data_IF_331367642624
#
_entry.id   IF_331367642624
#
_cell.length_a   1.000
_cell.length_b   1.000
_cell.length_c   1.000
_cell.angle_alpha   90.00
_cell.angle_beta   90.00
_cell.angle_gamma   90.00
#
_symmetry.space_group_name_H-M   'P 1'
#
loop_
_entity.id
_entity.type
_entity.pdbx_description
1 polymer ?
#
# COMPACT_ATOMS: atom_id res chain seq x y z
N UNK A 1 -9.80 0.91 -1.13
CA UNK A 1 -9.38 1.92 -0.36
C UNK A 1 -10.52 2.21 0.84
N UNK A 2 -9.51 2.22 1.67
CA UNK A 2 -10.26 2.07 3.19
C UNK A 2 -9.83 3.64 3.63
N UNK A 3 -10.58 4.10 4.36
CA UNK A 3 -10.71 5.32 5.28
C UNK A 3 -11.51 5.02 6.65
N UNK A 4 -10.80 5.84 7.60
CA UNK A 4 -11.54 5.68 8.86
C UNK A 4 -12.21 6.77 9.67
N UNK A 5 -13.23 6.83 9.79
CA UNK A 5 -13.49 8.46 10.19
C UNK A 5 -13.84 8.03 11.72
N UNK A 6 -13.09 9.16 12.81
CA UNK A 6 -12.85 8.77 14.41
C UNK A 6 -13.26 10.74 14.74
N UNK A 7 -14.62 9.91 16.02
CA UNK A 7 -15.11 11.05 16.89
C UNK A 7 -15.81 10.35 17.98
N UNK A 8 -15.85 11.53 18.85
CA UNK A 8 -15.80 11.08 20.45
C UNK A 8 -17.90 10.86 20.26
N UNK A 9 -18.45 11.66 19.90
CA UNK A 9 -19.92 11.39 19.36
C UNK A 9 -20.45 10.52 18.23
N UNK A 10 -21.18 9.03 18.42
CA UNK A 10 -21.91 8.14 18.02
C UNK A 10 -22.74 9.00 17.00
N UNK A 11 -23.42 9.80 17.01
CA UNK A 11 -25.11 9.73 16.40
C UNK A 11 -24.51 11.34 15.32
N UNK A 12 -23.82 11.99 15.63
CA UNK A 12 -22.60 12.73 15.09
C UNK A 12 -21.65 12.48 14.14
N UNK A 13 -20.93 11.23 14.71
CA UNK A 13 -20.23 10.47 13.32
C UNK A 13 -20.84 10.00 12.42
N UNK A 14 -22.38 8.97 12.88
CA UNK A 14 -22.81 8.55 11.47
C UNK A 14 -23.27 9.34 10.99
N UNK A 15 -23.62 11.25 10.92
CA UNK A 15 -24.21 12.33 10.14
C UNK A 15 -23.26 12.66 9.29
N UNK A 16 -21.76 12.81 10.13
CA UNK A 16 -20.90 13.09 9.21
C UNK A 16 -19.97 12.04 8.18
N UNK A 17 -20.13 10.64 8.87
CA UNK A 17 -19.55 9.73 7.64
C UNK A 17 -20.39 9.61 7.05
N UNK A 18 -21.56 9.94 6.67
CA UNK A 18 -23.15 9.54 5.43
C UNK A 18 -22.43 11.03 4.96
N UNK A 19 -22.75 12.42 4.98
CA UNK A 19 -22.00 13.46 4.54
C UNK A 19 -21.13 13.16 3.70
N UNK A 20 -19.50 12.55 4.54
CA UNK A 20 -18.51 12.13 3.63
C UNK A 20 -18.70 11.29 2.57
N UNK A 21 -19.33 10.51 2.74
CA UNK A 21 -19.79 9.47 1.79
C UNK A 21 -20.65 10.16 0.65
N UNK A 22 -21.29 10.72 0.96
CA UNK A 22 -22.28 11.09 -0.24
C UNK A 22 -21.62 12.56 -1.01
N UNK A 23 -20.57 13.31 -0.07
CA UNK A 23 -19.53 13.74 -0.93
C UNK A 23 -18.57 13.45 -1.86
N UNK A 24 -18.04 12.33 -1.39
CA UNK A 24 -17.15 10.88 -2.43
C UNK A 24 -18.08 10.69 -3.59
N UNK A 25 -19.37 10.09 -3.19
CA UNK A 25 -19.74 9.70 -4.44
C UNK A 25 -20.05 10.99 -5.08
N UNK A 26 -20.08 12.02 -5.21
CA UNK A 26 -20.17 12.89 -6.39
C UNK A 26 -19.25 13.12 -6.78
N UNK A 27 -18.12 12.82 -6.18
CA UNK A 27 -16.29 13.51 -6.38
C UNK A 27 -15.96 12.53 -7.62
N UNK A 28 -15.47 12.97 -8.48
CA UNK A 28 -14.74 12.01 -9.74
C UNK A 28 -13.26 11.46 -9.32
N UNK A 29 -13.08 10.99 -7.93
CA UNK A 29 -12.16 10.25 -7.60
C UNK A 29 -12.29 9.25 -7.01
N UNK A 30 -13.84 8.59 -6.41
CA UNK A 30 -14.17 7.68 -5.98
C UNK A 30 -14.77 6.83 -6.89
N UNK A 31 -15.10 5.40 -6.72
CA UNK A 31 -16.52 4.86 -7.35
C UNK A 31 -16.96 4.08 -6.02
N UNK A 32 -18.30 3.35 -5.91
CA UNK A 32 -18.40 2.10 -5.18
C UNK A 32 -18.25 2.28 -3.56
N UNK A 33 -18.58 3.55 -3.03
CA UNK A 33 -18.52 3.89 -1.44
C UNK A 33 -19.28 3.07 -0.84
N UNK A 34 -19.11 2.30 0.24
CA UNK A 34 -19.65 1.70 1.19
C UNK A 34 -18.48 1.87 2.58
N UNK A 35 -19.86 1.98 3.79
CA UNK A 35 -19.98 1.80 5.02
C UNK A 35 -19.77 0.92 5.82
N UNK A 36 -19.36 0.51 6.80
CA UNK A 36 -19.35 -0.39 7.90
C UNK A 36 -20.98 -0.13 9.33
N UNK A 37 -21.31 1.41 8.69
CA UNK A 37 -22.39 1.24 9.39
C UNK A 37 -23.47 0.75 9.37
N UNK A 38 -24.16 -0.15 10.54
CA UNK A 38 -25.06 -1.01 10.43
C UNK A 38 -26.43 -0.65 10.90
N UNK A 39 -26.97 0.04 10.26
CA UNK A 39 -29.00 0.59 10.61
C UNK A 39 -28.80 -0.32 11.95
N UNK A 40 -29.45 0.17 12.80
CA UNK A 40 -29.56 -0.08 14.10
C UNK A 40 -31.17 -0.70 13.89
N UNK A 41 -31.28 -2.08 14.41
CA UNK A 41 -32.37 -2.63 14.76
C UNK A 41 -33.27 -2.04 16.40
N UNK A 42 -34.71 -2.38 15.57
CA UNK A 42 -35.62 -1.99 17.00
C UNK A 42 -35.57 -3.56 17.41
N UNK A 43 -34.67 -2.80 19.24
CA UNK A 43 -34.75 -3.11 20.05
C UNK A 43 -35.87 -3.04 21.54
N UNK A 44 -36.67 -3.97 21.95
CA UNK A 44 -37.71 -3.71 22.89
C UNK A 44 -37.21 -3.83 24.24
N UNK A 45 -36.71 -2.67 24.86
CA UNK A 45 -35.46 -2.44 26.09
C UNK A 45 -37.27 -2.67 27.29
N UNK A 46 -36.92 -3.54 28.35
CA UNK A 46 -38.26 -4.19 29.01
C UNK A 46 -37.23 -2.92 30.18
N UNK A 47 -37.99 -1.78 30.96
CA UNK A 47 -37.48 -1.37 31.81
C UNK A 47 -38.11 -1.63 33.16
N UNK A 48 -37.77 -1.92 34.59
CA UNK A 48 -38.28 -2.89 35.73
C UNK A 48 -39.03 -1.03 36.07
N UNK A 49 -39.88 -1.62 36.56
CA UNK A 49 -40.64 0.02 37.73
C UNK A 49 -40.76 -0.67 38.86
N UNK A 50 -39.58 -0.24 39.76
CA UNK A 50 -39.17 -0.77 40.79
C UNK A 50 -40.49 -0.36 41.96
N UNK A 51 -41.21 0.40 41.61
CA UNK A 51 -42.43 0.77 42.37
C UNK A 51 -43.60 -0.23 42.57
N UNK A 52 -43.78 -0.64 41.37
CA UNK A 52 -44.69 -1.74 40.54
C UNK A 52 -43.77 -3.19 41.23
N UNK A 53 -43.04 -3.46 41.28
CA UNK A 53 -42.40 -4.42 41.62
C UNK A 53 -42.19 -4.55 43.00
N UNK A 54 -42.14 -3.50 43.78
CA UNK A 54 -41.94 -3.60 45.47
C UNK A 54 -44.10 -3.77 46.21
N UNK A 55 -44.93 -3.19 45.30
CA UNK A 55 -46.14 -3.69 45.26
C UNK A 55 -46.30 -4.74 45.37
N UNK A 56 -45.78 -5.47 44.85
CA UNK A 56 -46.53 -7.03 44.27
C UNK A 56 -45.24 -7.96 45.05
N UNK A 57 -44.52 -7.50 45.78
CA UNK A 57 -43.72 -7.92 46.03
C UNK A 57 -42.67 -8.89 45.53
N UNK A 58 -42.36 -8.38 43.84
CA UNK A 58 -41.13 -9.19 42.97
C UNK A 58 -39.86 -8.69 43.07
N UNK A 59 -38.98 -9.29 43.72
CA UNK A 59 -37.58 -9.52 43.45
C UNK A 59 -37.12 -8.56 41.95
N UNK A 60 -36.34 -7.98 41.71
CA UNK A 60 -35.64 -8.10 40.36
C UNK A 60 -35.01 -9.05 39.41
N UNK A 61 -34.52 -9.91 40.88
CA UNK A 61 -33.48 -10.93 40.31
C UNK A 61 -34.83 -12.02 39.63
N UNK A 62 -35.97 -11.91 40.35
CA UNK A 62 -36.92 -12.92 39.85
C UNK A 62 -37.36 -12.63 38.50
N UNK A 63 -37.31 -11.45 37.98
CA UNK A 63 -38.03 -11.01 36.58
C UNK A 63 -36.67 -10.82 35.64
N UNK A 64 -35.68 -10.58 35.67
CA UNK A 64 -34.26 -11.13 35.22
C UNK A 64 -34.05 -12.58 34.99
N UNK A 65 -34.11 -13.26 35.76
CA UNK A 65 -33.78 -14.84 35.83
C UNK A 65 -35.04 -15.33 34.40
N UNK A 66 -36.67 -14.88 34.43
CA UNK A 66 -37.17 -15.32 34.37
C UNK A 66 -37.18 -14.99 32.42
N UNK A 67 -36.92 -13.36 32.80
CA UNK A 67 -36.85 -13.25 30.84
C UNK A 67 -35.25 -14.14 30.31
N UNK A 68 -34.64 -14.23 31.11
CA UNK A 68 -33.52 -14.24 30.75
C UNK A 68 -33.69 -16.12 30.10
N UNK A 69 -34.66 -17.10 30.83
CA UNK A 69 -34.88 -18.76 31.02
C UNK A 69 -35.72 -18.61 29.74
N UNK A 70 -36.52 -17.98 29.51
CA UNK A 70 -37.86 -17.78 28.54
C UNK A 70 -37.67 -17.29 27.29
N UNK A 71 -37.23 -16.19 27.23
CA UNK A 71 -36.45 -15.58 26.10
C UNK A 71 -35.55 -15.37 25.22
N UNK A 72 -34.16 -15.06 26.67
CA UNK A 72 -32.63 -15.20 25.99
C UNK A 72 -32.42 -16.87 26.12
N UNK A 73 -32.77 -17.66 26.35
CA UNK A 73 -32.49 -18.75 26.37
C UNK A 73 -31.53 -18.80 27.29
N UNK A 74 -31.86 -19.37 28.53
CA UNK A 74 -30.67 -19.50 29.87
C UNK A 74 -30.27 -20.86 29.83
N UNK A 75 -28.34 -20.78 29.46
CA UNK A 75 -27.76 -21.86 29.07
C UNK A 75 -27.04 -21.07 30.76
N UNK A 76 -27.48 -22.19 31.52
CA UNK A 76 -26.98 -22.32 32.73
C UNK A 76 -25.58 -22.65 32.87
N UNK A 77 -24.61 -21.77 32.37
CA UNK A 77 -22.92 -21.63 32.86
C UNK A 77 -22.48 -23.01 33.38
N UNK A 78 -22.26 -24.21 32.43
CA UNK A 78 -21.28 -25.25 33.14
C UNK A 78 -22.61 -26.28 33.79
N UNK A 79 -23.72 -26.16 34.50
CA UNK A 79 -24.53 -26.80 35.51
C UNK A 79 -25.67 -28.12 34.46
N UNK A 80 -25.88 -27.40 32.79
CA UNK A 80 -26.78 -28.48 32.21
C UNK A 80 -26.29 -28.78 31.36
N UNK A 81 -25.07 -29.28 31.06
CA UNK A 81 -24.13 -30.01 29.87
C UNK A 81 -24.01 -31.17 29.76
N UNK A 82 -25.20 -32.09 29.17
CA UNK A 82 -25.08 -33.73 28.77
C UNK A 82 -23.86 -34.23 28.05
N UNK A 83 -23.47 -34.76 28.57
CA UNK A 83 -22.36 -35.45 28.00
C UNK A 83 -22.33 -36.83 27.08
N UNK A 84 -22.77 -36.59 25.95
CA UNK A 84 -22.80 -38.03 25.40
C UNK A 84 -22.07 -38.46 24.08
N UNK A 85 -20.64 -39.74 23.86
CA UNK A 85 -20.14 -39.88 22.91
C UNK A 85 -18.87 -38.80 22.99
N UNK A 86 -18.12 -38.37 24.05
CA UNK A 86 -17.32 -37.77 23.64
C UNK A 86 -17.53 -36.05 23.89
N UNK A 87 -18.84 -35.67 23.50
CA UNK A 87 -19.10 -34.52 23.30
C UNK A 87 -20.31 -33.97 24.38
N UNK A 88 -20.20 -32.85 24.11
CA UNK A 88 -20.81 -31.85 25.70
C UNK A 88 -22.24 -31.13 25.05
N UNK A 89 -23.32 -31.62 25.50
CA UNK A 89 -24.28 -30.57 25.01
C UNK A 89 -25.03 -29.95 25.61
N UNK A 90 -24.98 -28.40 25.33
CA UNK A 90 -25.94 -27.66 26.10
C UNK A 90 -27.14 -27.79 26.24
N UNK A 91 -28.10 -28.08 27.35
CA UNK A 91 -29.18 -27.74 27.66
C UNK A 91 -29.87 -26.49 27.77
N UNK A 92 -30.61 -26.00 26.85
CA UNK A 92 -30.96 -24.53 26.73
C UNK A 92 -32.40 -24.64 27.22
N UNK A 93 -32.89 -24.06 28.07
CA UNK A 93 -34.32 -24.08 28.29
C UNK A 93 -34.58 -22.63 27.64
N UNK A 94 -35.96 -22.38 26.69
CA UNK A 94 -36.37 -21.38 26.22
C UNK A 94 -37.23 -21.35 25.33
N UNK A 95 -38.53 -20.45 25.53
CA UNK A 95 -40.02 -20.70 24.90
C UNK A 95 -40.20 -20.66 23.41
N UNK A 96 -40.98 -21.32 22.85
CA UNK A 96 -40.98 -21.67 21.39
C UNK A 96 -41.30 -19.96 20.80
N UNK A 97 -40.52 -19.81 20.20
CA UNK A 97 -40.57 -18.76 18.77
C UNK A 97 -41.77 -17.81 18.95
N UNK A 98 -42.76 -18.43 18.61
CA UNK A 98 -44.27 -18.13 18.42
C UNK A 98 -44.69 -17.26 19.73
N UNK A 99 -44.25 -17.65 21.14
CA UNK A 99 -44.72 -17.36 22.22
C UNK A 99 -43.80 -15.76 22.42
N UNK A 100 -42.49 -15.59 21.93
CA UNK A 100 -41.42 -14.62 22.41
C UNK A 100 -41.59 -13.79 21.04
N UNK A 101 -41.58 -13.78 20.16
CA UNK A 101 -41.09 -13.13 19.05
C UNK A 101 -41.79 -11.70 19.18
N UNK A 102 -42.72 -11.86 19.58
CA UNK A 102 -43.56 -10.49 19.17
C UNK A 102 -43.51 -10.10 20.70
N UNK A 103 -43.58 -8.47 20.51
CA UNK A 103 -44.11 -7.73 21.58
C UNK A 103 -45.23 -7.99 22.76
N UNK A 104 -46.53 -8.52 22.25
CA UNK A 104 -47.62 -8.69 22.82
C UNK A 104 -47.22 -9.73 23.43
N UNK A 105 -46.26 -11.02 23.09
CA UNK A 105 -46.37 -11.93 23.29
C UNK A 105 -45.07 -12.27 24.93
N UNK A 106 -44.42 -11.27 24.99
CA UNK A 106 -43.64 -10.93 26.12
C UNK A 106 -44.55 -10.29 27.47
N UNK A 107 -46.05 -9.94 26.85
CA UNK A 107 -46.80 -9.74 28.07
C UNK A 107 -47.48 -10.37 28.87
N UNK A 108 -47.29 -11.90 28.50
CA UNK A 108 -48.08 -12.76 29.12
C UNK A 108 -46.62 -13.57 29.93
N UNK A 109 -45.83 -13.28 29.95
CA UNK A 109 -44.95 -13.71 30.63
C UNK A 109 -45.41 -13.69 31.79
N UNK A 110 -45.42 -14.75 32.95
CA UNK A 110 -45.91 -14.68 34.35
C UNK A 110 -44.84 -14.86 35.08
N UNK A 111 -44.64 -14.18 36.37
CA UNK A 111 -43.56 -14.05 37.09
C UNK A 111 -44.33 -14.06 38.41
N UNK A 112 -43.31 -15.39 39.05
CA UNK A 112 -43.68 -15.85 40.84
C UNK A 112 -43.26 -14.33 41.74
N UNK A 113 -44.14 -14.08 42.28
CA UNK A 113 -43.22 -13.61 43.65
C UNK A 113 -43.51 -13.77 44.78
N UNK A 114 -42.73 -13.51 45.33
CA UNK A 114 -42.46 -14.07 47.10
C UNK A 114 -43.46 -14.68 48.17
N UNK A 115 -44.65 -14.57 47.70
CA UNK A 115 -45.93 -14.31 48.04
C UNK A 115 -46.58 -15.85 47.55
N UNK A 116 -45.73 -16.39 46.31
CA UNK A 116 -46.39 -17.44 45.72
C UNK A 116 -47.02 -16.68 44.70
N UNK A 117 -47.97 -15.78 44.50
CA UNK A 117 -48.59 -15.18 43.76
C UNK A 117 -47.81 -15.27 42.37
N UNK A 118 -48.47 -15.17 40.70
CA UNK A 118 -48.05 -14.78 39.75
C UNK A 118 -48.27 -13.57 39.13
N UNK A 119 -47.82 -12.55 38.66
CA UNK A 119 -48.04 -11.61 37.61
C UNK A 119 -47.40 -11.58 36.31
N UNK A 120 -48.42 -11.06 35.78
CA UNK A 120 -47.94 -10.81 34.29
C UNK A 120 -46.65 -9.71 33.96
N UNK A 121 -45.69 -10.06 33.27
CA UNK A 121 -44.77 -9.22 33.17
C UNK A 121 -45.21 -7.67 32.96
N UNK A 122 -46.41 -7.41 31.71
CA UNK A 122 -46.94 -5.80 31.41
C UNK A 122 -46.65 -5.08 32.53
N UNK A 123 -47.78 -6.10 34.10
CA UNK A 123 -47.71 -5.14 35.35
C UNK A 123 -46.26 -4.41 35.90
N UNK A 124 -44.89 -5.19 35.74
CA UNK A 124 -43.96 -5.07 36.19
C UNK A 124 -42.88 -4.17 36.19
N UNK A 125 -42.66 -4.59 34.48
CA UNK A 125 -41.84 -3.53 33.35
C UNK A 125 -42.88 -2.47 32.42
N UNK A 126 -42.12 -1.33 32.02
CA UNK A 126 -42.54 -0.60 31.17
C UNK A 126 -41.69 -0.93 29.84
N UNK A 127 -42.29 -1.38 29.10
CA UNK A 127 -42.05 -1.29 27.39
C UNK A 127 -41.64 -0.53 26.49
N UNK A 128 -40.14 -0.18 25.86
CA UNK A 128 -39.75 1.06 25.43
C UNK A 128 -39.15 0.09 24.12
N UNK A 129 -39.33 0.77 22.58
CA UNK A 129 -38.93 0.57 21.65
C UNK A 129 -38.10 1.61 21.03
N UNK A 130 -36.48 1.02 20.80
CA UNK A 130 -35.63 2.03 20.76
C UNK A 130 -34.90 1.59 19.46
N UNK A 131 -34.56 2.20 18.57
CA UNK A 131 -33.67 1.59 17.83
C UNK A 131 -32.28 1.29 18.67
N UNK A 132 -31.56 0.53 18.67
CA UNK A 132 -30.24 0.05 19.04
C UNK A 132 -29.33 -0.07 18.46
N UNK A 133 -28.04 -0.25 18.72
CA UNK A 133 -26.99 -0.06 17.64
C UNK A 133 -26.68 -1.36 17.83
N UNK A 134 -26.38 -2.42 16.60
CA UNK A 134 -25.72 -3.60 16.57
C UNK A 134 -24.37 -3.76 16.85
N UNK A 135 -23.45 -2.85 16.52
CA UNK A 135 -22.33 -2.74 16.59
C UNK A 135 -21.47 -1.24 16.30
N UNK A 136 -20.74 -0.75 17.24
CA UNK A 136 -20.04 0.32 17.56
C UNK A 136 -18.68 -0.15 17.30
N UNK A 137 -18.15 -0.03 16.08
CA UNK A 137 -16.87 -0.12 15.75
C UNK A 137 -15.79 0.87 16.41
N UNK A 138 -14.45 0.37 16.88
CA UNK A 138 -13.44 1.20 17.58
C UNK A 138 -12.00 0.94 17.18
N UNK A 139 -11.04 1.76 16.65
CA UNK A 139 -10.21 1.73 16.55
C UNK A 139 -9.01 2.58 17.59
N UNK A 140 -7.98 2.11 17.76
CA UNK A 140 -7.23 3.19 18.71
C UNK A 140 -8.04 3.12 20.08
N UNK A 141 -8.85 2.75 20.22
CA UNK A 141 -9.99 3.46 21.54
C UNK A 141 -10.59 4.82 21.61
N UNK A 142 -10.81 4.82 19.58
CA UNK A 142 -11.71 5.91 19.73
C UNK A 142 -12.89 4.57 19.03
N UNK A 143 -13.92 5.97 18.90
CA UNK A 143 -15.34 4.93 17.96
C UNK A 143 -14.79 5.79 16.46
N UNK A 144 -15.10 4.76 15.90
CA UNK A 144 -14.53 5.15 14.07
C UNK A 144 -15.48 4.52 13.36
N UNK A 145 -15.82 4.56 12.39
CA UNK A 145 -16.55 4.19 11.25
C UNK A 145 -15.37 4.04 9.81
N UNK A 146 -15.42 3.20 9.33
CA UNK A 146 -14.51 2.15 8.03
C UNK A 146 -15.40 2.96 7.03
N UNK A 147 -15.01 3.65 6.00
CA UNK A 147 -15.54 3.61 4.86
C UNK A 147 -14.59 3.25 3.33
N UNK A 148 -15.19 2.10 2.95
CA UNK A 148 -14.48 1.50 1.65
C UNK A 148 -14.69 2.28 0.45
N UNK A 149 -14.35 2.81 -0.45
CA UNK A 149 -14.05 3.25 -1.75
C UNK A 149 -12.84 2.70 -2.81
N UNK A 150 -13.15 2.51 -4.42
CA UNK A 150 -12.28 2.36 -5.26
C UNK A 150 -12.02 4.06 -6.01
N UNK A 151 -10.87 3.78 -6.30
CA UNK A 151 -10.94 4.69 -7.07
C UNK A 151 -11.41 4.48 -8.11
N UNK A 152 -11.38 5.97 -9.06
CA UNK A 152 -12.76 5.94 -9.96
C UNK A 152 -11.65 5.63 -11.23
N UNK A 153 -12.35 5.00 -12.42
CA UNK A 153 -11.47 4.60 -13.49
C UNK A 153 -11.00 6.21 -14.09
N UNK A 154 -9.68 5.98 -14.39
CA UNK A 154 -8.63 6.65 -15.02
C UNK A 154 -8.05 7.64 -14.05
N UNK A 155 -8.23 7.64 -12.63
CA UNK A 155 -8.03 8.06 -11.12
C UNK A 155 -6.86 7.53 -10.82
N UNK A 156 -5.57 7.55 -10.49
CA UNK A 156 -4.51 6.85 -9.49
C UNK A 156 -5.07 6.72 -8.15
N UNK A 157 -4.57 5.79 -7.64
CA UNK A 157 -4.77 5.80 -6.20
C UNK A 157 -4.34 6.84 -5.14
N UNK A 158 -2.99 7.02 -5.67
CA UNK A 158 -2.19 8.57 -4.95
C UNK A 158 -3.21 9.84 -4.96
N UNK A 159 -4.07 9.63 -6.61
CA UNK A 159 -4.92 11.10 -6.63
C UNK A 159 -6.08 10.95 -5.70
N UNK A 160 -6.79 9.35 -5.41
CA UNK A 160 -8.09 9.00 -5.18
C UNK A 160 -7.92 10.10 -3.34
N UNK A 161 -6.47 9.19 -3.37
CA UNK A 161 -6.33 9.35 -1.57
C UNK A 161 -6.71 10.71 -1.34
N UNK A 162 -5.24 11.45 -1.82
CA UNK A 162 -5.32 12.83 -1.65
C UNK A 162 -6.52 13.67 -1.90
N UNK A 163 -7.23 13.37 -2.65
CA UNK A 163 -8.50 14.46 -2.92
C UNK A 163 -9.23 13.56 -1.71
N UNK A 164 -9.94 12.85 -1.55
CA UNK A 164 -11.00 12.55 -0.76
C UNK A 164 -10.21 12.81 1.01
N UNK A 165 -8.77 12.75 0.72
CA UNK A 165 -8.62 13.59 2.34
C UNK A 165 -8.46 15.17 2.58
N UNK A 166 -8.32 15.40 1.36
CA UNK A 166 -8.71 17.41 1.08
C UNK A 166 -9.78 17.43 1.39
N UNK A 167 -10.78 16.81 0.72
CA UNK A 167 -12.33 16.61 0.34
C UNK A 167 -12.82 16.51 2.77
N UNK A 168 -12.52 15.22 3.18
CA UNK A 168 -12.66 15.25 4.08
C UNK A 168 -12.23 16.52 5.43
N UNK A 169 -10.97 16.88 5.38
CA UNK A 169 -10.52 18.08 5.76
C UNK A 169 -11.55 18.70 5.70
N UNK A 170 -12.07 19.33 5.16
CA UNK A 170 -13.18 20.59 4.40
C UNK A 170 -14.45 20.27 5.42
N UNK A 171 -14.55 19.29 5.17
CA UNK A 171 -15.84 18.91 6.04
C UNK A 171 -16.08 18.27 7.29
N UNK A 172 -14.85 17.94 8.12
CA UNK A 172 -14.97 17.48 9.10
C UNK A 172 -15.14 18.36 10.13
N UNK A 173 -16.24 18.58 11.01
CA UNK A 173 -15.90 19.69 12.42
C UNK A 173 -14.68 19.35 13.74
N UNK A 174 -14.59 19.92 14.32
CA UNK A 174 -13.53 19.91 15.26
C UNK A 174 -14.03 18.75 16.65
N UNK A 175 -12.60 17.93 16.80
CA UNK A 175 -12.80 16.96 17.17
C UNK A 175 -13.09 15.17 16.73
N UNK A 176 -12.98 15.41 15.03
CA UNK A 176 -13.47 14.54 14.03
C UNK A 176 -12.16 14.51 13.26
N UNK A 177 -11.80 13.35 12.81
CA UNK A 177 -10.34 13.24 11.58
C UNK A 177 -10.74 11.89 11.24
N UNK A 178 -10.29 12.10 10.01
CA UNK A 178 -10.42 10.91 8.63
C UNK A 178 -8.25 10.41 8.91
N UNK A 179 -8.64 9.14 9.16
CA UNK A 179 -7.11 8.77 9.22
C UNK A 179 -7.54 7.86 7.98
N UNK A 180 -6.20 7.24 7.12
CA UNK A 180 -5.75 6.35 6.48
C UNK A 180 -6.13 4.95 7.11
N UNK A 181 -6.51 3.68 6.40
CA UNK A 181 -6.37 2.33 7.50
C UNK A 181 -6.08 1.33 6.68
N UNK A 182 -5.59 -0.28 6.82
CA UNK A 182 -5.92 -0.96 5.56
C UNK A 182 -5.04 -0.82 4.62
N UNK A 183 -5.80 -0.95 3.11
CA UNK A 183 -4.98 -0.89 2.01
C UNK A 183 -4.30 0.30 1.41
N UNK A 184 -5.07 1.28 2.39
CA UNK A 184 -4.61 2.58 1.98
C UNK A 184 -3.32 2.88 2.76
N UNK A 185 -3.41 2.40 4.11
CA UNK A 185 -2.14 2.40 4.83
C UNK A 185 -1.34 1.33 4.26
N UNK A 186 -1.32 0.62 4.24
CA UNK A 186 -0.38 -0.57 3.51
C UNK A 186 0.42 0.32 1.89
N UNK A 187 -0.95 0.70 1.35
CA UNK A 187 -0.14 1.61 0.24
C UNK A 187 0.64 3.02 0.34
N UNK A 188 0.70 3.84 1.19
CA UNK A 188 1.47 4.72 1.36
C UNK A 188 2.83 4.42 2.04
N UNK A 189 2.41 3.55 3.10
CA UNK A 189 3.64 2.76 3.53
C UNK A 189 4.63 2.65 2.67
N UNK A 190 4.24 1.04 2.46
CA UNK A 190 5.00 0.67 1.01
C UNK A 190 5.22 1.73 0.16
N UNK A 191 4.67 2.47 -0.79
CA UNK A 191 5.05 3.47 -1.64
C UNK A 191 6.39 4.38 -0.63
N UNK A 192 5.89 4.66 0.31
CA UNK A 192 7.41 5.51 0.96
C UNK A 192 8.84 4.69 1.16
N UNK A 193 8.20 3.44 1.52
CA UNK A 193 9.49 2.67 1.53
C UNK A 193 10.17 1.84 0.50
N UNK A 194 9.73 2.25 -0.85
CA UNK A 194 9.94 1.90 -1.63
C UNK A 194 11.10 2.80 -2.41
N UNK A 195 10.30 4.14 -1.98
CA UNK A 195 11.58 5.36 -2.58
C UNK A 195 12.62 5.84 -1.27
N UNK A 196 12.19 5.45 -0.41
CA UNK A 196 13.29 5.25 0.67
C UNK A 196 14.78 3.58 -0.09
N UNK A 197 13.84 3.00 -0.24
CA UNK A 197 14.41 1.38 -0.89
C UNK A 197 15.61 1.57 -2.07
N UNK A 198 14.70 2.76 -3.16
CA UNK A 198 15.32 3.63 -4.11
C UNK A 198 16.85 4.44 -4.39
N UNK A 199 16.35 5.24 -3.47
CA UNK A 199 17.49 6.38 -2.69
C UNK A 199 18.49 5.48 -2.07
N UNK A 200 18.25 4.74 -1.37
CA UNK A 200 19.23 3.88 -0.88
C UNK A 200 20.06 3.15 -1.34
N UNK A 201 19.28 2.45 -2.68
CA UNK A 201 20.29 1.72 -3.87
C UNK A 201 20.70 2.21 -4.50
N UNK A 202 20.36 3.67 -5.07
CA UNK A 202 20.93 4.15 -5.92
C UNK A 202 22.90 4.78 -4.90
N UNK A 203 22.64 5.29 -3.48
CA UNK A 203 24.00 5.16 -3.06
C UNK A 203 24.98 4.27 -2.69
N UNK A 204 24.13 3.22 -2.30
CA UNK A 204 24.70 1.58 -2.08
C UNK A 204 25.75 1.16 -3.85
N UNK A 205 24.91 1.51 -4.51
CA UNK A 205 25.02 1.38 -6.41
C UNK A 205 26.34 2.30 -6.47
N UNK A 206 26.43 3.62 -5.63
CA UNK A 206 27.39 4.77 -6.37
C UNK A 206 28.41 4.28 -5.50
N UNK A 207 28.63 4.25 -4.49
CA UNK A 207 29.14 3.21 -3.96
C UNK A 207 30.17 2.16 -4.07
N UNK A 208 29.22 0.98 -4.71
CA UNK A 208 30.37 -0.20 -5.12
C UNK A 208 30.60 0.18 -6.14
N UNK A 209 30.46 1.21 -7.39
CA UNK A 209 30.58 1.72 -8.68
C UNK A 209 32.11 2.47 -8.29
N UNK A 210 32.10 3.53 -7.36
CA UNK A 210 33.24 3.89 -6.73
C UNK A 210 34.43 3.37 -6.48
N UNK A 211 34.23 2.36 -5.67
CA UNK A 211 35.09 1.32 -5.42
C UNK A 211 35.91 0.49 -6.21
N UNK A 212 34.87 0.11 -7.49
CA UNK A 212 35.23 -0.46 -8.08
C UNK A 212 35.89 -0.12 -9.49
N UNK A 213 35.93 1.16 -9.75
CA UNK A 213 36.44 1.94 -11.25
C UNK A 213 37.49 2.91 -10.12
N UNK A 214 37.61 2.83 -8.84
CA UNK A 214 38.80 3.49 -8.62
C UNK A 214 38.51 5.32 -8.11
N UNK A 215 37.59 5.48 -8.94
CA UNK A 215 37.18 6.62 -9.16
C UNK A 215 35.56 7.45 -8.57
N UNK A 216 35.92 8.57 -7.81
CA UNK A 216 34.47 9.27 -8.08
C UNK A 216 33.45 9.81 -8.82
N UNK A 217 34.41 9.90 -10.02
CA UNK A 217 34.06 11.03 -11.51
C UNK A 217 33.39 9.21 -12.06
N UNK A 218 33.08 8.48 -12.13
CA UNK A 218 32.99 7.63 -13.12
C UNK A 218 31.87 6.79 -12.74
N UNK A 219 31.50 6.47 -11.67
CA UNK A 219 30.12 6.22 -11.06
C UNK A 219 29.10 7.11 -11.42
N UNK A 220 29.54 8.48 -11.19
CA UNK A 220 28.70 9.53 -11.68
C UNK A 220 27.75 10.06 -13.21
N UNK A 221 28.81 9.62 -14.35
CA UNK A 221 28.73 9.66 -15.28
C UNK A 221 27.92 8.08 -15.47
N UNK A 222 28.10 6.98 -14.67
CA UNK A 222 27.06 5.65 -15.04
C UNK A 222 25.92 6.14 -14.51
N UNK A 223 25.67 6.80 -13.22
CA UNK A 223 24.35 7.08 -13.18
C UNK A 223 23.63 8.29 -13.64
N UNK A 224 24.26 9.03 -14.77
CA UNK A 224 23.81 9.51 -15.25
C UNK A 224 22.41 9.36 -16.86
N UNK A 225 22.08 7.86 -16.87
CA UNK A 225 22.06 7.29 -17.71
C UNK A 225 20.40 6.80 -17.07
N UNK A 226 20.16 7.41 -15.46
CA UNK A 226 19.25 6.53 -14.93
C UNK A 226 17.79 8.04 -14.87
N UNK A 227 17.70 9.49 -14.70
CA UNK A 227 17.16 9.82 -15.73
C UNK A 227 16.13 9.86 -16.67
N UNK A 228 17.06 9.34 -17.71
CA UNK A 228 16.71 9.21 -19.00
C UNK A 228 16.07 7.96 -19.39
N UNK A 229 16.09 6.63 -17.98
CA UNK A 229 15.49 5.08 -18.58
C UNK A 229 13.95 5.89 -17.45
N UNK A 230 13.93 6.60 -16.58
CA UNK A 230 12.98 6.98 -15.59
C UNK A 230 11.74 7.75 -16.58
N UNK A 231 12.31 8.90 -17.21
CA UNK A 231 11.60 9.55 -18.18
C UNK A 231 11.05 8.80 -19.27
N UNK A 232 11.76 7.53 -19.73
CA UNK A 232 10.75 6.63 -20.62
C UNK A 232 10.14 5.38 -19.85
N UNK A 233 10.02 5.31 -19.13
CA UNK A 233 9.05 4.69 -17.77
C UNK A 233 7.94 5.40 -17.59
N UNK A 234 8.31 6.59 -17.30
CA UNK A 234 6.78 7.47 -17.80
C UNK A 234 6.18 7.65 -18.43
N UNK A 235 6.79 7.57 -19.95
CA UNK A 235 6.33 8.06 -21.08
C UNK A 235 5.84 6.64 -21.14
N UNK A 236 6.06 5.56 -21.14
CA UNK A 236 5.40 4.21 -21.51
C UNK A 236 4.22 3.91 -20.31
N UNK A 237 4.40 4.32 -19.04
CA UNK A 237 2.86 4.00 -18.10
C UNK A 237 2.32 5.05 -19.04
N UNK A 238 2.38 6.33 -19.43
CA UNK A 238 1.45 7.68 -19.50
C UNK A 238 0.94 6.56 -21.13
N UNK A 239 1.40 5.97 -22.28
CA UNK A 239 0.96 5.71 -23.25
C UNK A 239 0.50 4.46 -23.24
N UNK A 240 0.46 3.62 -22.14
CA UNK A 240 -0.55 2.60 -22.12
C UNK A 240 -1.72 2.84 -20.76
N UNK A 241 -1.66 4.23 -20.40
CA UNK A 241 -2.53 4.43 -19.36
C UNK A 241 -2.85 3.90 -18.55
N UNK A 242 -1.45 3.44 -17.58
CA UNK A 242 -1.14 2.78 -16.46
C UNK A 242 -0.91 3.82 -15.17
N UNK A 243 -1.32 3.46 -14.13
CA UNK A 243 -0.70 4.42 -13.38
C UNK A 243 0.17 4.25 -12.43
N UNK A 244 0.90 4.90 -11.61
CA UNK A 244 2.11 4.76 -10.80
C UNK A 244 1.67 4.04 -9.57
N UNK A 245 1.79 2.78 -9.53
CA UNK A 245 1.39 2.40 -8.19
C UNK A 245 2.74 1.15 -7.87
N UNK A 246 2.48 0.34 -6.44
CA UNK A 246 3.87 -0.23 -6.18
C UNK A 246 4.88 -1.31 -7.18
N UNK A 247 3.80 -1.96 -7.80
CA UNK A 247 4.76 -3.10 -8.20
C UNK A 247 5.26 -1.75 -10.11
N UNK A 248 4.85 -1.16 -10.50
CA UNK A 248 5.40 0.42 -11.44
C UNK A 248 6.61 0.72 -11.00
N UNK A 249 6.17 0.87 -9.57
CA UNK A 249 7.70 0.96 -8.59
C UNK A 249 8.52 0.08 -8.76
N UNK A 250 8.15 -0.82 -7.90
CA UNK A 250 9.24 -2.30 -8.30
C UNK A 250 10.19 -2.62 -9.30
N UNK A 251 9.23 -2.35 -10.73
CA UNK A 251 9.61 -1.93 -12.30
C UNK A 251 10.78 -0.91 -11.88
N UNK A 252 10.58 0.65 -11.97
CA UNK A 252 11.57 1.08 -11.60
C UNK A 252 12.75 1.01 -11.09
N UNK A 253 12.77 0.24 -9.64
CA UNK A 253 13.83 -0.28 -8.99
C UNK A 253 14.51 -1.42 -9.91
N UNK A 254 14.36 -2.24 -10.41
CA UNK A 254 14.62 -3.36 -11.27
C UNK A 254 15.27 -2.99 -12.43
N UNK A 255 14.29 -1.52 -13.34
CA UNK A 255 15.02 -0.43 -14.54
C UNK A 255 16.33 -0.18 -13.97
N UNK A 256 16.65 0.19 -13.03
CA UNK A 256 18.10 0.80 -12.76
C UNK A 256 18.90 0.08 -12.57
N UNK A 257 18.80 -0.91 -12.23
CA UNK A 257 19.79 -2.45 -12.37
C UNK A 257 19.83 -2.40 -13.67
N UNK A 258 18.85 -2.66 -14.44
CA UNK A 258 19.22 -2.98 -15.98
C UNK A 258 19.77 -2.23 -16.82
N UNK A 259 19.55 -1.13 -16.73
CA UNK A 259 19.93 0.07 -17.23
C UNK A 259 21.41 0.76 -16.91
N UNK A 260 21.83 0.41 -15.44
CA UNK A 260 23.16 0.54 -15.09
C UNK A 260 23.82 0.04 -15.99
N UNK A 261 24.33 -1.60 -16.31
CA UNK A 261 24.70 -2.46 -16.34
C UNK A 261 25.39 -1.81 -18.17
N UNK A 262 24.44 -1.54 -18.84
CA UNK A 262 24.11 -0.77 -20.36
C UNK A 262 25.65 0.39 -20.10
N UNK A 263 25.62 1.25 -19.48
CA UNK A 263 26.20 2.25 -19.19
C UNK A 263 27.74 1.59 -18.45
N UNK A 264 27.76 0.91 -17.70
CA UNK A 264 28.99 0.27 -17.13
C UNK A 264 29.70 -0.78 -18.16
N UNK A 265 29.31 -0.92 -18.81
CA UNK A 265 30.06 -1.53 -20.16
C UNK A 265 30.97 -0.89 -20.78
N UNK A 266 30.54 0.58 -21.22
CA UNK A 266 30.56 1.31 -22.39
C UNK A 266 32.01 1.93 -21.21
N UNK A 267 31.92 2.42 -20.42
CA UNK A 267 33.14 3.17 -19.39
C UNK A 267 33.93 2.46 -19.03
N UNK A 268 33.58 1.02 -18.66
CA UNK A 268 34.77 -0.03 -18.26
C UNK A 268 35.64 -0.28 -19.61
N UNK A 269 35.09 -0.32 -20.72
CA UNK A 269 35.43 -0.53 -22.22
C UNK A 269 36.35 0.49 -22.92
N UNK A 270 36.08 1.89 -22.60
CA UNK A 270 36.25 3.09 -22.29
C UNK A 270 37.81 3.73 -21.20
N UNK A 271 37.42 3.18 -20.42
CA UNK A 271 38.81 2.81 -19.70
C UNK A 271 39.68 2.26 -19.98
N UNK A 272 39.55 0.93 -20.43
CA UNK A 272 40.67 -0.14 -20.71
C UNK A 272 41.18 0.61 -22.21
N UNK A 273 40.40 1.41 -23.25
CA UNK A 273 41.12 1.91 -24.31
C UNK A 273 41.95 3.05 -24.07
N UNK A 274 41.67 3.45 -22.55
CA UNK A 274 42.35 4.35 -22.32
C UNK A 274 44.02 4.06 -21.48
N UNK A 275 43.86 3.08 -20.88
CA UNK A 275 44.83 2.46 -20.00
C UNK A 275 45.49 2.19 -21.30
N UNK A 276 44.94 1.52 -22.58
CA UNK A 276 46.09 1.06 -23.67
C UNK A 276 46.95 2.27 -24.19
N UNK A 277 46.38 3.60 -23.91
CA UNK A 277 47.45 4.80 -23.93
C UNK A 277 46.29 5.77 -24.98
N UNK A 278 45.13 5.15 -25.32
CA UNK A 278 44.52 6.33 -26.14
C UNK A 278 43.48 7.36 -25.78
N UNK A 279 43.94 8.63 -26.00
CA UNK A 279 42.88 9.93 -25.66
C UNK A 279 41.58 9.51 -25.80
N UNK A 280 41.10 10.10 -24.69
CA UNK A 280 39.72 10.00 -24.24
C UNK A 280 38.61 9.98 -25.74
N UNK A 281 38.69 11.14 -26.67
CA UNK A 281 38.02 10.97 -27.86
C UNK A 281 38.38 9.80 -28.66
N UNK A 282 39.68 9.54 -29.25
CA UNK A 282 39.80 7.72 -29.59
C UNK A 282 39.23 6.54 -29.15
N UNK A 283 39.50 6.72 -27.75
CA UNK A 283 38.92 5.38 -26.49
C UNK A 283 37.43 5.42 -26.88
N UNK A 284 36.79 6.59 -26.98
CA UNK A 284 35.24 6.33 -26.99
C UNK A 284 34.86 5.95 -28.34
N UNK A 285 35.65 6.83 -29.70
CA UNK A 285 35.43 5.95 -30.48
C UNK A 285 35.52 4.71 -31.08
N UNK A 286 36.58 4.09 -30.62
CA UNK A 286 36.61 2.68 -30.54
C UNK A 286 35.73 2.12 -29.64
N UNK A 287 35.74 2.41 -28.34
CA UNK A 287 34.80 1.62 -27.63
C UNK A 287 33.21 1.81 -27.75
N UNK A 288 32.49 2.55 -28.68
CA UNK A 288 31.64 2.88 -28.71
C UNK A 288 30.55 1.86 -30.00
N UNK A 289 31.11 1.50 -31.28
CA UNK A 289 31.13 0.46 -31.80
C UNK A 289 30.76 -0.70 -31.27
N UNK A 290 31.92 -0.76 -30.57
CA UNK A 290 31.93 -2.09 -30.02
C UNK A 290 30.96 -2.79 -28.98
N UNK A 291 30.74 -1.62 -28.12
CA UNK A 291 29.31 -2.13 -27.16
C UNK A 291 28.27 -1.90 -27.72
N UNK A 292 27.82 -1.45 -29.14
CA UNK A 292 26.96 -1.46 -29.87
C UNK A 292 26.24 -2.40 -29.61
N UNK A 293 26.84 -3.69 -30.26
CA UNK A 293 26.17 -4.50 -30.71
C UNK A 293 25.65 -5.85 -29.43
N UNK A 294 26.15 -5.22 -28.46
CA UNK A 294 25.88 -6.19 -26.75
C UNK A 294 24.81 -5.54 -25.98
N UNK A 295 25.42 -3.98 -26.28
CA UNK A 295 23.67 -3.35 -25.40
C UNK A 295 22.64 -3.56 -26.36
N UNK A 296 22.38 -3.32 -27.50
CA UNK A 296 21.63 -3.80 -28.29
C UNK A 296 20.86 -5.23 -27.98
N UNK A 297 21.72 -6.43 -27.99
CA UNK A 297 21.82 -7.41 -27.57
C UNK A 297 20.75 -7.71 -26.21
N UNK A 298 21.41 -7.37 -25.30
CA UNK A 298 20.71 -7.13 -24.07
C UNK A 298 19.58 -6.89 -23.81
N UNK A 299 19.34 -5.12 -24.47
CA UNK A 299 17.85 -4.26 -24.32
C UNK A 299 16.90 -5.23 -25.18
N UNK A 300 16.80 -5.92 -26.37
CA UNK A 300 16.12 -6.59 -27.00
C UNK A 300 15.88 -7.82 -26.32
N UNK A 301 16.69 -8.31 -25.97
CA UNK A 301 16.43 -9.72 -24.87
C UNK A 301 15.27 -9.24 -23.74
N UNK A 302 15.88 -8.49 -22.91
CA UNK A 302 14.82 -7.76 -22.08
C UNK A 302 13.38 -7.61 -22.45
N UNK A 303 13.26 -6.61 -23.64
CA UNK A 303 11.71 -6.05 -24.13
C UNK A 303 11.32 -7.40 -24.59
N UNK A 304 12.00 -8.68 -24.91
CA UNK A 304 11.23 -9.65 -25.72
C UNK A 304 10.75 -10.86 -24.63
N UNK A 305 11.34 -10.29 -22.96
CA UNK A 305 11.35 -11.06 -22.09
C UNK A 305 10.49 -10.61 -21.40
N UNK A 306 9.67 -9.06 -21.04
CA UNK A 306 9.11 -8.36 -20.34
C UNK A 306 7.57 -8.24 -21.83
N UNK A 307 7.97 -8.35 -22.89
CA UNK A 307 6.86 -8.35 -23.67
C UNK A 307 5.38 -9.14 -23.50
N UNK A 308 5.65 -10.37 -23.43
CA UNK A 308 4.33 -11.56 -22.96
C UNK A 308 4.04 -10.92 -21.27
N UNK A 309 4.32 -10.27 -20.63
CA UNK A 309 3.92 -9.70 -19.17
C UNK A 309 3.10 -8.72 -18.96
N UNK A 310 3.94 -7.57 -20.30
CA UNK A 310 3.00 -6.61 -20.77
C UNK A 310 1.63 -6.45 -21.58
N UNK A 311 1.25 -8.00 -22.44
CA UNK A 311 0.42 -8.08 -22.78
C UNK A 311 -0.75 -9.10 -22.49
N UNK A 312 -0.11 -9.75 -21.28
CA UNK A 312 -0.90 -10.80 -20.69
C UNK A 312 -2.32 -10.21 -20.63
N UNK A 313 -3.50 -11.59 -20.78
CA UNK A 313 -4.73 -11.46 -20.39
C UNK A 313 -5.02 -12.65 -19.59
N UNK A 314 -5.14 -12.32 -18.26
CA UNK A 314 -5.58 -13.31 -16.91
C UNK A 314 -5.83 -12.94 -16.17
N UNK A 315 -5.86 -13.70 -14.59
CA UNK A 315 -5.89 -12.95 -13.50
C UNK A 315 -4.69 -12.47 -12.96
N UNK A 316 -4.86 -11.24 -12.13
CA UNK A 316 -3.14 -11.09 -11.69
C UNK A 316 -2.69 -9.75 -12.57
N UNK A 317 -3.17 -9.69 -14.09
CA UNK A 317 -2.11 -9.22 -15.09
C UNK A 317 -2.58 -7.84 -14.94
N UNK A 318 -3.69 -7.20 -13.85
CA UNK A 318 -3.98 -5.88 -13.36
C UNK A 318 -2.52 -5.38 -12.98
N UNK A 319 -1.58 -6.75 -12.13
CA UNK A 319 -0.68 -6.36 -11.43
C UNK A 319 0.96 -6.50 -12.14
N UNK A 320 0.83 -7.27 -12.81
CA UNK A 320 2.33 -7.32 -13.49
C UNK A 320 2.23 -6.60 -14.90
N UNK A 321 1.04 -6.17 -15.68
CA UNK A 321 1.05 -5.24 -16.76
C UNK A 321 1.80 -3.70 -16.73
N UNK A 322 1.72 -2.81 -15.25
CA UNK A 322 2.47 -2.00 -15.06
C UNK A 322 3.74 -2.02 -15.20
N UNK A 323 4.42 -3.17 -14.18
CA UNK A 323 5.64 -3.69 -14.07
C UNK A 323 6.84 -3.72 -15.03
N UNK A 324 5.85 -4.35 -16.07
CA UNK A 324 6.53 -5.20 -17.38
C UNK A 324 6.72 -3.76 -18.28
N UNK A 325 5.81 -2.53 -18.48
CA UNK A 325 5.40 -1.63 -19.41
C UNK A 325 6.81 -0.59 -18.92
N UNK A 326 6.29 -0.19 -17.29
CA UNK A 326 7.55 0.57 -17.10
C UNK A 326 9.07 -0.20 -17.27
N UNK A 327 9.31 -1.23 -17.53
CA UNK A 327 10.15 -1.95 -17.62
C UNK A 327 10.92 -1.71 -19.56
N UNK A 328 9.77 -2.25 -20.41
CA UNK A 328 9.96 -1.80 -21.89
C UNK A 328 10.38 -0.61 -21.70
N UNK A 329 9.56 0.23 -21.42
CA UNK A 329 9.54 1.92 -22.00
C UNK A 329 10.64 2.50 -21.12
N UNK A 330 11.08 2.12 -20.19
CA UNK A 330 12.21 2.77 -19.57
C UNK A 330 13.74 2.28 -20.32
N UNK A 331 14.03 0.83 -20.66
CA UNK A 331 14.89 -0.18 -21.39
C UNK A 331 14.85 0.71 -22.88
N UNK A 332 13.63 1.09 -23.61
CA UNK A 332 13.54 1.03 -25.04
C UNK A 332 14.05 2.97 -24.67
N UNK A 333 13.32 3.65 -24.37
CA UNK A 333 14.14 5.23 -24.34
C UNK A 333 15.70 4.76 -24.04
N UNK A 334 15.86 4.46 -22.48
CA UNK A 334 17.49 4.34 -22.02
C UNK A 334 18.63 3.88 -23.04
N UNK A 335 18.02 2.80 -23.93
CA UNK A 335 18.83 2.02 -24.81
C UNK A 335 19.64 3.14 -26.15
N UNK A 336 18.84 3.86 -25.91
CA UNK A 336 18.59 4.93 -27.52
C UNK A 336 19.48 6.20 -26.99
N UNK A 337 18.63 6.67 -25.78
CA UNK A 337 19.47 7.92 -24.54
C UNK A 337 20.92 7.73 -24.37
N UNK A 338 21.20 6.16 -23.93
CA UNK A 338 22.77 6.01 -22.86
C UNK A 338 23.55 6.20 -24.16
N UNK A 339 23.49 5.58 -25.28
CA UNK A 339 24.28 5.36 -26.41
C UNK A 339 25.03 6.99 -26.96
N UNK A 340 24.05 7.64 -26.52
CA UNK A 340 24.68 9.18 -27.14
C UNK A 340 25.06 9.60 -25.69
N UNK A 341 24.45 9.92 -24.80
CA UNK A 341 24.54 10.33 -23.67
C UNK A 341 25.72 10.34 -22.73
N UNK A 342 26.06 8.88 -22.79
CA UNK A 342 26.69 8.71 -21.29
C UNK A 342 28.47 8.57 -22.33
N UNK A 343 28.26 8.73 -23.24
CA UNK A 343 29.98 8.93 -24.44
C UNK A 343 29.96 10.67 -24.48
N UNK A 344 28.95 11.62 -23.96
CA UNK A 344 29.11 13.05 -24.13
C UNK A 344 29.84 13.01 -22.79
N UNK A 345 28.65 12.71 -21.83
CA UNK A 345 28.69 12.73 -20.22
C UNK A 345 30.32 12.09 -19.91
N UNK A 346 30.74 11.25 -20.31
CA UNK A 346 32.23 10.58 -20.01
C UNK A 346 33.21 11.93 -20.32
N UNK A 347 33.07 11.94 -21.87
CA UNK A 347 34.07 13.33 -22.99
C UNK A 347 33.96 14.64 -21.59
N UNK A 348 33.00 14.96 -21.07
CA UNK A 348 32.79 16.06 -20.55
C UNK A 348 33.17 15.82 -18.87
N UNK A 349 33.25 14.97 -18.16
CA UNK A 349 33.83 14.40 -16.92
C UNK A 349 35.11 14.00 -16.69
N UNK A 350 35.48 13.87 -18.24
CA UNK A 350 37.17 13.10 -18.00
C UNK A 350 38.04 14.19 -17.91
N UNK A 351 37.42 15.61 -18.94
CA UNK A 351 38.21 16.69 -18.59
C UNK A 351 38.17 17.09 -17.31
N UNK A 352 37.60 17.07 -16.39
CA UNK A 352 37.76 17.06 -14.49
C UNK A 352 38.87 16.19 -13.98
N UNK A 353 38.82 15.07 -14.98
CA UNK A 353 40.18 14.26 -13.95
C UNK A 353 41.12 14.88 -14.01
N UNK A 354 41.65 15.16 -13.19
CA UNK A 354 43.35 15.72 -13.14
C UNK A 354 43.83 14.64 -13.89
N UNK A 355 44.89 14.73 -14.41
CA UNK A 355 46.05 13.09 -15.24
C UNK A 355 46.86 13.24 -14.43
N UNK A 356 46.06 11.54 -14.16
CA UNK A 356 46.98 10.47 -13.18
C UNK A 356 48.35 10.92 -13.09
N UNK A 357 48.83 11.19 -12.03
CA UNK A 357 50.32 11.58 -11.97
C UNK A 357 51.24 10.10 -12.56
N UNK A 358 50.50 8.77 -12.28
CA UNK A 358 51.48 7.70 -12.71
C UNK A 358 51.53 7.34 -14.26
N UNK A 359 50.65 8.30 -14.80
CA UNK A 359 50.43 7.57 -16.21
C UNK A 359 51.11 8.60 -16.83
N UNK A 360 51.61 10.04 -16.10
CA UNK A 360 52.65 11.07 -16.78
C UNK A 360 53.89 10.33 -16.55
N UNK A 361 54.07 9.80 -15.26
CA UNK A 361 55.40 9.16 -15.24
C UNK A 361 56.03 8.06 -15.63
N UNK A 362 55.45 7.18 -16.06
CA UNK A 362 54.98 5.65 -17.04
C UNK A 362 55.32 6.16 -18.42
N UNK A 363 54.80 7.33 -19.10
CA UNK A 363 55.24 7.56 -20.43
C UNK A 363 56.04 8.07 -20.15
N UNK A 364 56.52 9.10 -19.33
CA UNK A 364 58.37 9.71 -19.17
C UNK A 364 59.15 8.47 -19.67
N UNK A 365 59.08 7.45 -18.67
CA UNK A 365 60.13 6.45 -18.49
C UNK A 365 59.84 5.62 -19.84
N UNK A 366 59.08 5.45 -20.27
CA UNK A 366 59.08 4.68 -21.82
C UNK A 366 59.92 5.79 -22.60
N UNK A 367 58.95 6.95 -22.61
CA UNK A 367 59.99 7.98 -23.71
C UNK A 367 61.76 8.38 -23.38
N UNK A 368 62.04 8.19 -21.70
CA UNK A 368 63.19 7.96 -21.67
C UNK A 368 64.20 6.85 -22.10
N UNK A 369 63.44 5.54 -21.67
CA UNK A 369 64.29 4.65 -22.23
C UNK A 369 64.33 4.22 -23.85
N UNK A 370 63.31 4.76 -24.78
CA UNK A 370 63.40 5.06 -26.49
C UNK A 370 64.29 6.39 -26.35
N UNK A 371 64.57 7.70 -25.89
CA UNK A 371 65.96 7.91 -26.62
C UNK A 371 66.99 7.50 -25.93
N UNK A 372 67.60 6.83 -24.83
CA UNK A 372 68.78 6.48 -24.81
C UNK A 372 69.54 5.41 -26.22
N UNK A 373 68.87 5.08 -27.16
CA UNK A 373 69.33 3.93 -27.35
C UNK A 373 69.70 4.29 -29.31
N UNK A 374 70.10 5.77 -29.24
CA UNK A 374 70.83 6.56 -30.42
C UNK A 374 71.83 7.47 -29.90
N UNK A 375 72.85 6.87 -29.57
CA UNK A 375 74.42 7.09 -29.63
C UNK A 375 75.23 7.13 -30.52
N UNK A 376 75.33 7.26 -31.94
CA UNK A 376 76.30 6.31 -32.60
C UNK A 376 77.80 6.66 -32.23
N UNK A 377 78.61 5.28 -32.05
CA UNK A 377 79.99 5.45 -31.43
C UNK A 377 80.61 6.47 -32.79
N UNK A 378 81.30 6.91 -32.72
CA UNK A 378 82.47 7.58 -33.90
C UNK A 378 83.26 6.36 -33.77
#
# INVERSE_FOLDING_TARGET
>A
MEFIIQGPDWDELNTVANKVMDAMKKSSFVNDTNTDIQPGQPEVQLVPNREKLARHAVSLNAVTSVINALVGGAIMNGQTEYSKAGHRYAIELRLIASQRDKVPALNRIKIRNNRGETIPLSELVDQQIKPSLMLISRLNRARAITVYANPAPGVSQAQALKGVEELARNMLPPGYFLKMTGSSQSFKESFQSLIYAMILGLLVSYMVLASQFNSFIHPVTVLMALPFSFSGAFIGLWAFHQSINIYSLIGFILLMGIVKKNSILLVDFTNQCRDEGLDVRHALLKACPVRLRPIIMTSVATIAGALPEAISIGPGAETTIPMAVAIIGGVMASTVLTLFVVPCAYSLLAKLESPDPLAVEEAARTKALAGGMIAPSL
#
